data_IF_006896947010
#
_entry.id   IF_006896947010
#
_cell.length_a   1.000
_cell.length_b   1.000
_cell.length_c   1.000
_cell.angle_alpha   90.00
_cell.angle_beta   90.00
_cell.angle_gamma   90.00
#
_symmetry.space_group_name_H-M   'P 1'
#
loop_
_entity.id
_entity.type
_entity.pdbx_description
1 polymer ?
#
# COMPACT_ATOMS: atom_id res chain seq x y z
N UNK A 1 44.10 38.15 11.22
CA UNK A 1 45.46 38.73 11.89
C UNK A 1 45.44 40.31 11.30
N UNK A 2 44.79 41.00 12.10
CA UNK A 2 44.45 42.55 11.82
C UNK A 2 45.86 42.83 11.80
N UNK A 3 46.62 43.63 11.28
CA UNK A 3 47.61 45.10 11.12
C UNK A 3 47.61 45.77 12.65
N UNK A 4 47.60 45.43 13.45
CA UNK A 4 47.89 46.68 14.68
C UNK A 4 49.04 47.49 14.00
N UNK A 5 48.54 49.08 13.45
CA UNK A 5 48.97 50.30 13.53
C UNK A 5 49.01 50.91 14.79
N UNK A 6 49.57 50.97 15.78
CA UNK A 6 49.66 51.66 17.03
C UNK A 6 49.74 52.99 15.82
N UNK A 7 49.22 54.18 15.71
CA UNK A 7 49.50 55.40 15.61
C UNK A 7 51.25 55.84 16.18
N UNK A 8 52.35 55.92 15.82
CA UNK A 8 52.95 55.99 17.10
C UNK A 8 52.81 57.66 17.47
N UNK A 9 52.41 58.12 19.03
CA UNK A 9 52.33 59.01 19.13
C UNK A 9 53.41 58.31 20.62
N UNK A 10 54.07 59.10 20.15
CA UNK A 10 55.55 59.73 21.62
C UNK A 10 55.17 59.02 22.50
N UNK A 11 55.75 57.98 22.43
CA UNK A 11 56.60 56.60 23.19
C UNK A 11 56.95 57.31 24.58
N UNK A 12 56.45 57.02 25.45
CA UNK A 12 56.32 57.83 27.01
C UNK A 12 58.12 57.68 27.17
N UNK A 13 58.64 59.03 26.80
CA UNK A 13 60.34 59.35 26.64
C UNK A 13 60.21 59.48 27.72
N UNK A 14 61.28 58.45 28.92
CA UNK A 14 62.24 59.16 30.20
C UNK A 14 62.20 60.82 29.82
N UNK A 15 62.19 61.24 30.88
CA UNK A 15 62.52 62.63 30.98
C UNK A 15 63.95 62.71 30.74
N UNK A 16 64.70 63.28 29.55
CA UNK A 16 66.14 63.73 29.67
C UNK A 16 66.79 64.21 31.44
N UNK A 17 67.47 63.79 31.54
CA UNK A 17 68.51 64.53 32.74
C UNK A 17 68.50 66.32 33.07
N UNK A 18 67.97 66.92 31.64
CA UNK A 18 67.88 68.25 31.16
C UNK A 18 66.86 68.74 31.80
N UNK A 19 65.83 67.72 31.00
CA UNK A 19 64.42 68.29 31.83
C UNK A 19 63.99 67.99 33.01
N UNK A 20 64.50 66.80 33.92
CA UNK A 20 64.20 66.52 34.98
C UNK A 20 64.71 67.73 36.36
N UNK A 21 66.31 68.31 35.87
CA UNK A 21 66.95 69.26 36.37
C UNK A 21 66.17 70.63 36.23
N UNK A 22 65.75 71.30 35.05
CA UNK A 22 65.44 72.01 34.62
C UNK A 22 63.72 72.47 34.27
N UNK A 23 63.22 71.50 34.09
CA UNK A 23 61.43 71.40 34.22
C UNK A 23 61.01 71.51 32.51
N UNK A 24 60.38 71.71 32.66
CA UNK A 24 59.56 71.78 31.07
C UNK A 24 59.99 73.29 30.90
N UNK A 25 59.63 73.50 29.18
CA UNK A 25 60.29 75.09 28.83
C UNK A 25 58.91 75.78 29.09
N UNK A 26 59.09 76.91 29.75
CA UNK A 26 58.19 78.25 29.74
C UNK A 26 57.16 78.06 28.23
N UNK A 27 57.29 77.80 27.37
CA UNK A 27 56.53 77.81 26.49
C UNK A 27 55.72 77.19 26.14
N UNK A 28 56.24 75.65 26.93
CA UNK A 28 54.70 74.51 26.97
C UNK A 28 53.65 74.85 28.09
N UNK A 29 53.98 76.08 28.59
CA UNK A 29 52.92 76.42 29.99
C UNK A 29 51.86 76.88 29.62
N UNK A 30 50.40 76.67 29.92
CA UNK A 30 49.14 77.93 30.18
C UNK A 30 49.63 79.19 29.96
N UNK A 31 49.15 79.99 29.20
CA UNK A 31 49.33 81.36 28.64
C UNK A 31 49.85 82.46 30.00
N UNK A 32 48.74 81.70 31.46
CA UNK A 32 48.77 82.84 32.28
C UNK A 32 50.07 82.74 32.72
N UNK A 33 50.57 81.71 32.94
CA UNK A 33 51.90 81.20 33.82
C UNK A 33 53.00 81.60 33.11
N UNK A 34 53.17 81.47 31.67
CA UNK A 34 54.35 82.27 30.42
C UNK A 34 54.41 83.78 31.00
N UNK A 35 53.25 84.88 31.56
CA UNK A 35 53.61 85.80 32.07
C UNK A 35 54.16 86.30 33.28
N UNK A 36 54.32 85.43 34.13
CA UNK A 36 54.71 85.49 35.40
C UNK A 36 56.06 84.77 35.71
N UNK A 37 57.13 86.40 36.65
CA UNK A 37 58.24 86.24 36.67
C UNK A 37 58.65 84.42 37.23
N UNK A 38 60.22 84.01 36.68
CA UNK A 38 60.44 83.15 37.08
C UNK A 38 60.30 82.51 38.59
N UNK A 39 60.78 83.49 39.57
CA UNK A 39 60.41 83.52 40.63
C UNK A 39 58.98 83.09 41.89
N UNK A 40 58.26 83.26 40.90
CA UNK A 40 56.56 82.89 41.30
C UNK A 40 56.28 81.72 40.57
N UNK A 41 56.56 80.92 40.31
CA UNK A 41 56.79 79.74 38.93
C UNK A 41 55.97 78.58 40.26
N UNK A 42 56.47 79.04 41.31
CA UNK A 42 56.04 78.24 42.61
C UNK A 42 54.63 78.48 43.70
N UNK A 43 53.37 77.41 43.72
CA UNK A 43 52.33 78.02 44.21
C UNK A 43 53.20 78.82 45.31
N UNK A 44 52.64 79.53 46.19
CA UNK A 44 52.83 79.92 48.07
C UNK A 44 52.39 79.37 48.73
N UNK A 45 51.08 78.44 48.62
CA UNK A 45 50.28 77.85 49.97
C UNK A 45 50.90 76.62 49.69
N UNK A 46 51.42 75.84 48.83
CA UNK A 46 51.63 74.42 48.91
C UNK A 46 52.97 73.76 48.18
N UNK A 47 53.94 75.04 47.93
CA UNK A 47 54.99 74.38 47.58
C UNK A 47 55.24 74.30 46.53
N UNK A 48 54.72 74.03 45.12
CA UNK A 48 54.58 72.70 44.34
C UNK A 48 54.51 73.58 43.24
N UNK A 49 55.71 73.23 42.31
CA UNK A 49 55.58 74.06 40.56
C UNK A 49 54.38 73.83 40.11
N UNK A 50 54.52 75.47 39.21
CA UNK A 50 52.92 74.95 38.48
C UNK A 50 53.42 74.15 37.26
N UNK A 51 54.14 74.67 36.75
CA UNK A 51 55.09 73.10 35.32
C UNK A 51 54.72 71.58 36.31
N UNK A 52 54.84 71.00 37.14
CA UNK A 52 54.76 69.83 37.96
C UNK A 52 53.02 69.65 38.27
N UNK A 53 52.43 70.79 38.14
CA UNK A 53 50.64 70.59 37.64
C UNK A 53 50.08 70.85 36.36
N UNK A 54 50.85 71.75 35.67
CA UNK A 54 50.57 71.53 34.26
C UNK A 54 50.46 70.26 33.73
N UNK A 55 51.80 69.36 34.26
CA UNK A 55 51.81 67.92 33.48
C UNK A 55 51.20 67.01 34.54
N UNK A 56 50.29 67.35 35.72
CA UNK A 56 50.00 65.94 36.23
C UNK A 56 47.98 65.88 35.48
N UNK A 57 48.02 67.58 35.30
CA UNK A 57 46.64 67.80 34.65
C UNK A 57 46.70 67.45 33.17
N UNK A 58 48.12 67.07 32.53
CA UNK A 58 48.01 66.54 31.35
C UNK A 58 48.14 65.32 31.04
N UNK A 59 48.70 64.81 32.31
CA UNK A 59 48.55 63.11 32.34
C UNK A 59 47.55 62.65 32.92
N UNK A 60 46.69 63.45 33.70
CA UNK A 60 45.23 63.21 33.77
C UNK A 60 44.28 62.96 32.85
N UNK A 61 44.59 64.26 31.87
CA UNK A 61 43.44 64.46 31.12
C UNK A 61 43.91 62.96 29.45
N UNK A 62 45.01 62.46 29.99
CA UNK A 62 45.50 61.49 28.52
C UNK A 62 45.31 59.96 29.49
N UNK A 63 45.25 60.11 30.65
CA UNK A 63 44.66 58.72 31.43
C UNK A 63 42.98 58.86 31.28
N UNK A 64 42.22 59.86 31.46
CA UNK A 64 40.83 59.92 31.23
C UNK A 64 40.70 59.56 29.45
N UNK A 65 41.43 59.93 28.69
CA UNK A 65 41.35 59.87 26.80
C UNK A 65 41.27 58.56 26.97
N UNK A 66 42.84 57.49 27.76
CA UNK A 66 42.87 56.09 27.27
C UNK A 66 41.72 55.31 27.91
N UNK A 67 41.62 55.44 29.40
CA UNK A 67 40.49 55.22 29.88
C UNK A 67 38.84 54.97 29.27
N UNK A 68 38.30 56.04 28.34
CA UNK A 68 37.68 56.16 27.67
C UNK A 68 38.05 55.49 26.33
N UNK A 69 39.12 55.48 25.39
CA UNK A 69 39.62 54.22 24.76
C UNK A 69 39.37 53.10 24.81
N UNK A 70 40.05 52.50 25.95
CA UNK A 70 39.44 51.29 26.40
C UNK A 70 38.16 50.67 26.42
N UNK A 71 37.42 51.56 27.41
CA UNK A 71 36.03 51.52 27.66
C UNK A 71 35.35 50.97 26.00
N UNK A 72 35.49 52.30 25.33
CA UNK A 72 34.64 52.29 23.94
C UNK A 72 35.39 50.90 23.37
N UNK A 73 36.32 50.31 23.39
CA UNK A 73 37.08 49.54 22.74
C UNK A 73 36.99 48.02 23.07
N UNK A 74 36.26 47.52 24.16
CA UNK A 74 36.00 47.13 25.04
C UNK A 74 34.14 46.80 24.71
N UNK A 75 33.55 47.73 24.82
CA UNK A 75 31.98 47.63 23.89
C UNK A 75 31.95 47.20 22.69
N UNK A 76 32.88 48.13 21.81
CA UNK A 76 32.98 47.18 20.57
C UNK A 76 32.96 45.66 20.32
N UNK A 77 34.37 45.50 21.24
CA UNK A 77 34.87 43.95 21.41
C UNK A 77 33.11 42.72 21.82
N UNK A 78 32.36 43.29 22.79
CA UNK A 78 31.66 42.67 22.93
C UNK A 78 30.41 43.11 21.99
N UNK A 79 30.45 43.93 21.92
CA UNK A 79 28.74 44.14 20.47
C UNK A 79 29.44 42.98 19.54
N UNK A 80 30.93 42.83 18.56
CA UNK A 80 31.49 42.15 17.68
C UNK A 80 31.10 40.41 18.38
N UNK A 81 31.64 40.03 19.73
CA UNK A 81 31.30 39.07 19.73
C UNK A 81 29.33 38.58 19.89
N UNK A 82 28.40 39.11 20.49
CA UNK A 82 27.01 39.49 20.54
C UNK A 82 26.62 38.88 18.87
N UNK A 83 27.02 40.04 18.10
CA UNK A 83 26.40 39.79 16.79
C UNK A 83 27.41 38.49 15.76
N UNK A 84 28.09 37.92 16.37
CA UNK A 84 29.06 36.72 16.31
C UNK A 84 28.16 35.40 16.60
N UNK A 85 27.53 35.39 18.18
CA UNK A 85 27.07 34.60 18.28
C UNK A 85 25.42 34.14 17.72
N UNK A 86 24.75 35.23 17.52
CA UNK A 86 23.58 35.97 16.97
C UNK A 86 23.85 35.26 15.23
N UNK A 87 24.61 35.45 14.93
CA UNK A 87 24.97 34.91 13.53
C UNK A 87 25.16 33.21 13.41
N UNK A 88 25.79 32.97 14.48
CA UNK A 88 26.16 31.48 14.80
C UNK A 88 25.05 30.97 15.20
N UNK A 89 24.27 31.26 15.89
CA UNK A 89 22.53 30.68 16.29
C UNK A 89 21.43 30.53 15.20
N UNK A 90 21.63 32.02 14.54
CA UNK A 90 20.84 31.94 13.12
C UNK A 90 20.98 30.81 11.53
N UNK A 91 22.36 31.13 11.87
CA UNK A 91 22.80 29.52 10.44
C UNK A 91 22.65 28.31 11.24
N UNK A 92 22.70 28.00 12.70
CA UNK A 92 22.13 26.98 13.10
C UNK A 92 20.77 26.61 12.86
N UNK A 93 20.02 27.67 13.13
CA UNK A 93 18.47 27.54 13.02
C UNK A 93 18.48 27.17 11.47
N UNK A 94 19.08 27.81 10.24
CA UNK A 94 18.68 27.76 9.04
C UNK A 94 18.88 25.93 8.53
N UNK A 95 20.39 25.86 8.99
CA UNK A 95 20.30 24.40 9.01
C UNK A 95 19.24 23.31 9.40
N UNK A 96 18.40 23.44 10.45
CA UNK A 96 17.91 23.07 11.46
C UNK A 96 17.07 22.87 10.27
N UNK A 97 16.50 24.07 10.02
CA UNK A 97 14.87 24.34 9.04
C UNK A 97 15.04 23.38 7.84
N UNK A 98 16.30 23.61 7.36
CA UNK A 98 16.05 22.83 5.90
C UNK A 98 16.10 21.21 6.43
N UNK A 99 16.79 20.52 7.46
CA UNK A 99 17.15 19.26 7.68
C UNK A 99 15.89 18.61 8.06
N UNK A 100 14.78 19.56 9.16
CA UNK A 100 13.41 18.94 8.88
C UNK A 100 12.92 19.21 8.02
N UNK A 101 12.78 20.34 6.82
CA UNK A 101 11.87 20.27 5.27
C UNK A 101 12.39 18.74 4.33
N UNK A 102 13.77 18.71 4.35
CA UNK A 102 14.11 17.40 4.02
C UNK A 102 13.66 15.98 4.38
N UNK A 103 13.48 16.21 5.57
CA UNK A 103 12.63 14.97 6.59
C UNK A 103 11.28 14.35 6.41
N UNK A 104 10.56 16.07 6.33
CA UNK A 104 9.20 16.50 5.83
C UNK A 104 9.19 15.74 4.81
N UNK A 105 9.94 15.67 3.58
CA UNK A 105 9.66 15.62 2.04
C UNK A 105 9.99 13.72 2.16
N UNK A 106 10.64 13.29 2.87
CA UNK A 106 11.29 11.63 3.04
C UNK A 106 9.83 11.44 3.44
N UNK A 107 9.21 12.24 4.48
CA UNK A 107 8.35 11.06 5.40
C UNK A 107 7.14 10.95 4.06
N UNK A 108 6.36 12.22 3.56
CA UNK A 108 5.64 12.68 2.47
C UNK A 108 5.80 11.09 1.29
N UNK A 109 7.32 11.05 1.01
CA UNK A 109 7.49 10.11 -0.68
C UNK A 109 7.51 9.02 0.68
N UNK A 110 7.64 8.46 1.38
CA UNK A 110 7.20 7.11 2.11
C UNK A 110 6.06 6.67 2.36
N UNK A 111 4.93 8.23 2.77
CA UNK A 111 3.76 7.60 2.71
C UNK A 111 2.89 7.44 1.74
N UNK A 112 3.49 7.94 0.66
CA UNK A 112 3.13 7.66 -1.12
C UNK A 112 3.32 6.21 -1.28
N UNK A 113 4.76 5.43 -0.90
CA UNK A 113 4.85 4.71 -1.46
C UNK A 113 4.15 3.56 -0.30
N UNK A 114 3.97 3.74 0.50
CA UNK A 114 3.29 3.02 1.33
C UNK A 114 1.55 2.61 0.93
N UNK A 115 0.77 3.69 0.39
CA UNK A 115 -0.38 3.70 0.04
C UNK A 115 -0.64 3.18 -1.01
N UNK A 116 0.64 3.17 -2.17
CA UNK A 116 0.65 2.58 -3.75
C UNK A 116 0.95 0.99 -3.25
N UNK A 117 1.65 0.70 -2.10
CA UNK A 117 1.99 -0.88 -2.03
C UNK A 117 0.53 -1.16 -1.41
N UNK A 118 -0.31 -0.78 -0.31
CA UNK A 118 -1.59 -1.46 0.20
C UNK A 118 -2.56 -1.44 -1.00
N UNK A 119 -2.16 -0.17 -2.05
CA UNK A 119 -3.28 -0.37 -3.53
C UNK A 119 -3.23 -1.82 -4.25
N UNK A 120 -1.79 -2.16 -4.36
CA UNK A 120 -1.48 -3.01 -5.46
C UNK A 120 -1.85 -4.39 -4.38
N UNK A 121 -1.48 -4.85 -3.14
CA UNK A 121 -1.95 -5.46 -1.93
C UNK A 121 -3.08 -6.25 -2.41
N UNK A 122 -4.14 -4.65 -2.00
CA UNK A 122 -5.71 -5.11 -2.74
C UNK A 122 -5.79 -5.84 -3.89
N UNK A 123 -5.58 -5.03 -5.31
CA UNK A 123 -5.62 -5.54 -6.18
C UNK A 123 -5.30 -6.96 -6.82
N UNK A 124 -3.76 -7.35 -5.67
CA UNK A 124 -3.64 -8.87 -6.12
C UNK A 124 -4.34 -9.64 -5.31
N UNK A 125 -5.04 -8.94 -4.00
CA UNK A 125 -5.63 -9.82 -3.69
C UNK A 125 -7.26 -10.22 -4.50
N UNK A 126 -7.87 -9.28 -4.92
CA UNK A 126 -8.90 -9.15 -5.63
C UNK A 126 -8.83 -10.44 -6.65
N UNK A 127 -7.80 -10.29 -7.50
CA UNK A 127 -6.94 -11.23 -8.43
C UNK A 127 -7.19 -12.81 -8.26
N UNK A 128 -6.45 -12.61 -6.69
CA UNK A 128 -6.39 -14.11 -6.33
C UNK A 128 -8.08 -15.00 -6.23
N UNK A 129 -8.36 -13.83 -5.50
CA UNK A 129 -9.88 -14.39 -5.31
C UNK A 129 -10.57 -15.14 -6.41
N UNK A 130 -10.73 -14.09 -7.68
CA UNK A 130 -11.27 -14.56 -9.16
C UNK A 130 -10.92 -15.80 -9.38
N UNK A 131 -9.52 -16.05 -9.39
CA UNK A 131 -8.69 -17.03 -9.97
C UNK A 131 -9.01 -18.24 -8.84
N UNK A 132 -9.45 -18.19 -7.62
CA UNK A 132 -10.17 -19.19 -6.69
C UNK A 132 -11.49 -19.64 -7.14
N UNK A 133 -12.10 -18.17 -7.42
CA UNK A 133 -13.52 -19.01 -7.91
C UNK A 133 -13.57 -19.76 -8.98
N UNK A 134 -12.34 -19.68 -10.40
CA UNK A 134 -12.41 -20.25 -11.64
C UNK A 134 -11.99 -21.44 -11.37
N UNK A 135 -11.01 -21.54 -10.40
CA UNK A 135 -10.45 -22.88 -10.28
C UNK A 135 -11.71 -23.93 -9.53
N UNK A 136 -12.34 -23.25 -8.77
CA UNK A 136 -13.68 -23.93 -8.14
C UNK A 136 -14.51 -24.34 -9.40
N UNK A 137 -15.14 -23.50 -10.23
CA UNK A 137 -15.83 -24.10 -10.78
C UNK A 137 -15.40 -24.75 -12.46
N UNK A 138 -13.68 -24.77 -12.43
CA UNK A 138 -13.36 -25.78 -13.12
C UNK A 138 -12.85 -27.07 -12.09
N UNK A 139 -12.82 -27.44 -11.02
CA UNK A 139 -13.52 -28.27 -10.27
C UNK A 139 -14.30 -28.93 -10.17
N UNK A 140 -15.79 -28.29 -9.79
CA UNK A 140 -17.31 -28.68 -10.14
C UNK A 140 -17.09 -29.36 -11.76
N UNK A 141 -16.83 -28.84 -12.65
CA UNK A 141 -16.87 -29.57 -14.32
C UNK A 141 -15.92 -30.74 -13.87
N UNK A 142 -14.79 -31.28 -13.63
CA UNK A 142 -13.97 -32.10 -13.62
C UNK A 142 -14.83 -33.31 -12.66
N UNK A 143 -15.97 -32.65 -12.00
CA UNK A 143 -16.18 -33.63 -11.07
C UNK A 143 -17.54 -34.09 -12.03
N UNK A 144 -18.39 -33.40 -12.85
CA UNK A 144 -19.20 -33.75 -13.92
C UNK A 144 -18.56 -34.67 -14.52
N UNK A 145 -17.47 -34.47 -15.10
CA UNK A 145 -17.05 -35.05 -16.47
C UNK A 145 -16.62 -36.15 -15.80
N UNK A 146 -15.69 -36.82 -14.57
CA UNK A 146 -16.13 -37.64 -13.67
C UNK A 146 -16.97 -38.41 -13.63
N UNK A 147 -18.40 -38.08 -13.19
CA UNK A 147 -19.01 -38.49 -13.01
C UNK A 147 -20.29 -39.46 -14.37
N UNK A 148 -20.09 -38.50 -15.86
CA UNK A 148 -20.15 -38.72 -17.02
C UNK A 148 -19.53 -40.02 -17.70
N UNK A 149 -17.91 -39.30 -17.58
CA UNK A 149 -17.30 -40.90 -18.07
C UNK A 149 -17.29 -42.23 -17.38
N UNK A 150 -17.86 -42.61 -16.11
CA UNK A 150 -17.91 -43.52 -15.14
C UNK A 150 -19.31 -44.50 -15.63
N UNK A 151 -20.69 -42.99 -15.90
CA UNK A 151 -21.74 -43.67 -16.86
C UNK A 151 -21.72 -44.04 -17.80
N UNK A 152 -20.53 -43.41 -18.61
CA UNK A 152 -20.61 -43.84 -20.53
C UNK A 152 -20.19 -45.71 -19.81
N UNK A 153 -18.44 -45.22 -19.54
CA UNK A 153 -18.44 -46.48 -18.99
C UNK A 153 -19.09 -48.13 -18.63
N UNK A 154 -20.05 -47.76 -17.72
CA UNK A 154 -21.01 -48.37 -17.22
C UNK A 154 -22.10 -48.67 -19.06
N UNK A 155 -22.04 -48.37 -19.37
CA UNK A 155 -23.23 -48.26 -20.65
C UNK A 155 -22.28 -49.32 -21.94
N UNK A 156 -21.18 -48.73 -22.12
CA UNK A 156 -20.19 -49.28 -23.17
C UNK A 156 -20.13 -51.00 -22.61
N UNK A 157 -20.13 -51.26 -21.03
CA UNK A 157 -19.96 -52.89 -20.57
C UNK A 157 -21.43 -53.37 -20.78
N UNK A 158 -22.46 -52.76 -20.90
CA UNK A 158 -23.94 -52.80 -20.88
C UNK A 158 -24.11 -53.63 -22.28
N UNK A 159 -23.46 -52.86 -23.16
CA UNK A 159 -23.67 -52.75 -24.53
C UNK A 159 -22.62 -53.90 -25.56
N UNK A 160 -21.60 -54.08 -24.18
CA UNK A 160 -20.45 -55.56 -24.54
C UNK A 160 -21.45 -56.82 -24.70
N UNK A 161 -22.24 -56.72 -23.14
CA UNK A 161 -22.86 -57.58 -23.02
C UNK A 161 -23.79 -58.15 -23.38
N UNK A 162 -25.16 -57.32 -24.18
CA UNK A 162 -25.92 -57.73 -25.24
C UNK A 162 -25.45 -57.94 -26.61
N UNK A 163 -24.22 -57.74 -27.18
CA UNK A 163 -23.42 -57.86 -28.26
C UNK A 163 -23.46 -59.33 -28.18
N UNK A 164 -22.41 -59.81 -26.78
CA UNK A 164 -22.32 -61.31 -26.70
C UNK A 164 -23.29 -62.16 -26.88
N UNK A 165 -24.57 -61.63 -26.11
CA UNK A 165 -25.93 -62.33 -26.11
C UNK A 165 -26.59 -62.57 -27.40
N UNK A 166 -26.33 -61.04 -28.14
CA UNK A 166 -27.17 -61.74 -29.80
C UNK A 166 -25.83 -62.33 -30.60
N UNK A 167 -24.80 -62.38 -30.43
CA UNK A 167 -23.94 -63.54 -30.88
C UNK A 167 -24.13 -64.66 -30.90
N UNK A 168 -24.55 -64.76 -29.46
CA UNK A 168 -24.85 -66.30 -28.89
C UNK A 168 -26.40 -67.00 -29.62
N UNK A 169 -27.26 -65.93 -29.65
CA UNK A 169 -28.17 -65.95 -30.35
C UNK A 169 -28.19 -66.54 -31.86
N UNK A 170 -27.69 -65.27 -32.67
CA UNK A 170 -27.21 -65.94 -33.91
C UNK A 170 -26.40 -66.71 -34.02
N UNK A 171 -25.55 -67.69 -33.25
CA UNK A 171 -24.91 -69.08 -33.25
C UNK A 171 -25.86 -70.05 -32.77
N UNK A 172 -26.68 -69.99 -32.23
CA UNK A 172 -27.49 -70.66 -31.91
C UNK A 172 -28.76 -70.77 -33.24
N UNK A 173 -28.98 -69.74 -33.90
CA UNK A 173 -30.44 -69.69 -34.92
C UNK A 173 -29.69 -70.34 -35.86
N UNK A 174 -28.26 -69.69 -36.11
CA UNK A 174 -27.08 -70.58 -37.27
C UNK A 174 -27.42 -72.00 -37.17
N UNK A 175 -26.69 -72.84 -35.89
CA UNK A 175 -27.18 -74.45 -35.98
C UNK A 175 -28.58 -74.67 -36.27
N UNK A 176 -29.62 -73.74 -35.87
CA UNK A 176 -30.55 -74.59 -35.83
C UNK A 176 -30.92 -74.65 -37.49
N UNK A 177 -30.98 -73.44 -38.51
CA UNK A 177 -30.78 -73.38 -39.90
C UNK A 177 -29.91 -74.49 -40.33
N UNK A 178 -28.80 -74.99 -39.99
CA UNK A 178 -28.05 -75.97 -40.64
C UNK A 178 -28.89 -77.29 -40.25
N UNK A 179 -28.97 -76.98 -38.85
CA UNK A 179 -30.35 -78.68 -38.10
C UNK A 179 -31.23 -78.64 -39.40
N UNK A 180 -32.12 -77.55 -39.40
CA UNK A 180 -33.15 -77.71 -40.51
C UNK A 180 -32.95 -78.18 -41.82
N UNK A 181 -31.62 -77.26 -42.65
CA UNK A 181 -31.24 -77.39 -43.78
C UNK A 181 -30.88 -79.07 -43.41
N UNK A 182 -30.01 -79.37 -42.85
CA UNK A 182 -29.40 -80.85 -42.46
C UNK A 182 -30.58 -82.36 -42.64
N UNK A 183 -31.97 -81.75 -41.87
CA UNK A 183 -33.45 -82.34 -42.10
C UNK A 183 -33.73 -82.61 -43.44
N UNK A 184 -33.86 -81.09 -44.07
CA UNK A 184 -34.37 -80.63 -45.73
C UNK A 184 -33.63 -81.89 -46.83
N UNK A 185 -32.68 -82.13 -46.34
CA UNK A 185 -31.57 -82.59 -47.49
C UNK A 185 -31.13 -84.36 -46.89
N UNK A 186 -31.61 -85.13 -45.49
CA UNK A 186 -32.14 -86.30 -45.54
C UNK A 186 -32.85 -86.74 -46.40
N UNK A 187 -32.20 -87.74 -46.52
CA UNK A 187 -33.33 -89.06 -47.75
C UNK A 187 -34.80 -89.25 -47.68
N UNK A 188 -35.39 -88.78 -46.98
CA UNK A 188 -36.90 -89.18 -45.92
C UNK A 188 -37.46 -88.08 -47.15
N UNK A 189 -36.73 -86.20 -47.69
CA UNK A 189 -37.74 -85.82 -48.37
C UNK A 189 -37.24 -86.19 -49.51
N UNK A 190 -36.16 -86.38 -49.83
CA UNK A 190 -36.09 -86.96 -51.40
C UNK A 190 -36.69 -88.22 -51.81
N UNK A 191 -37.33 -89.25 -50.82
CA UNK A 191 -38.10 -90.50 -50.88
C UNK A 191 -39.12 -90.15 -50.96
N UNK A 192 -39.65 -89.03 -50.09
CA UNK A 192 -41.48 -88.67 -50.29
C UNK A 192 -41.43 -88.21 -51.65
N UNK A 193 -40.11 -87.22 -51.93
CA UNK A 193 -40.59 -86.37 -53.41
C UNK A 193 -40.60 -87.29 -54.54
N UNK A 194 -39.63 -88.08 -54.73
CA UNK A 194 -39.59 -89.86 -55.52
C UNK A 194 -40.90 -90.28 -55.40
N UNK A 195 -41.93 -90.65 -54.19
CA UNK A 195 -42.73 -91.45 -53.93
C UNK A 195 -44.83 -90.39 -54.35
N UNK A 196 -43.66 -88.77 -54.52
CA UNK A 196 -45.02 -87.80 -54.53
C UNK A 196 -44.62 -87.56 -56.55
N UNK A 197 -43.98 -88.00 -56.97
CA UNK A 197 -43.25 -88.02 -58.08
C UNK A 197 -43.78 -89.21 -59.06
N UNK A 198 -43.86 -90.32 -58.25
CA UNK A 198 -44.43 -91.55 -58.71
C UNK A 198 -46.21 -91.42 -58.85
N UNK A 199 -46.21 -91.10 -57.98
CA UNK A 199 -47.81 -90.58 -57.45
C UNK A 199 -48.49 -89.45 -58.52
N UNK A 200 -47.48 -88.36 -58.55
CA UNK A 200 -47.73 -87.25 -59.82
C UNK A 200 -47.92 -87.77 -60.79
N UNK A 201 -46.57 -88.91 -61.23
CA UNK A 201 -46.59 -89.50 -62.65
C UNK A 201 -48.12 -90.55 -62.63
N UNK A 202 -48.78 -91.31 -61.92
CA UNK A 202 -49.94 -91.63 -61.81
C UNK A 202 -51.05 -90.75 -61.82
N UNK A 203 -50.98 -89.79 -61.28
CA UNK A 203 -52.34 -88.74 -61.44
C UNK A 203 -52.30 -87.78 -62.59
N UNK A 204 -51.12 -87.60 -63.38
CA UNK A 204 -51.22 -86.99 -64.93
C UNK A 204 -51.90 -87.75 -65.31
N UNK A 205 -52.08 -89.17 -65.37
CA UNK A 205 -53.01 -89.59 -66.63
C UNK A 205 -54.65 -89.46 -66.36
N UNK A 206 -54.92 -89.04 -65.16
CA UNK A 206 -56.03 -88.33 -65.09
C UNK A 206 -56.90 -86.88 -65.35
N UNK A 207 -57.82 -86.87 -66.36
CA UNK A 207 -57.58 -85.68 -66.78
C UNK A 207 -58.43 -84.17 -65.88
N UNK A 208 -58.25 -84.67 -65.10
CA UNK A 208 -58.73 -83.29 -63.47
C UNK A 208 -57.47 -82.74 -63.42
N UNK A 209 -56.41 -83.34 -63.64
CA UNK A 209 -55.13 -82.54 -63.38
C UNK A 209 -54.98 -81.33 -63.93
N UNK A 210 -55.30 -81.82 -65.64
CA UNK A 210 -55.63 -80.34 -66.35
C UNK A 210 -56.17 -79.27 -66.33
N UNK A 211 -57.34 -79.66 -65.53
CA UNK A 211 -58.25 -78.96 -65.46
C UNK A 211 -57.46 -77.71 -63.89
N UNK A 212 -57.17 -78.32 -62.81
CA UNK A 212 -56.56 -78.21 -61.88
C UNK A 212 -55.10 -76.78 -62.61
N UNK A 213 -54.54 -77.25 -63.47
CA UNK A 213 -53.61 -76.56 -63.47
C UNK A 213 -54.13 -74.78 -64.29
N UNK A 214 -54.88 -75.22 -65.12
CA UNK A 214 -55.63 -74.19 -65.49
C UNK A 214 -56.04 -73.21 -64.80
N UNK A 215 -56.64 -73.69 -63.42
CA UNK A 215 -57.07 -72.53 -62.64
C UNK A 215 -55.64 -71.69 -62.10
N UNK A 216 -54.56 -72.85 -61.26
CA UNK A 216 -53.74 -72.37 -60.96
C UNK A 216 -52.92 -71.22 -61.42
N UNK A 217 -52.53 -71.21 -62.67
CA UNK A 217 -52.20 -70.11 -63.63
C UNK A 217 -52.91 -68.92 -63.41
N UNK A 218 -54.46 -69.32 -63.71
CA UNK A 218 -55.54 -67.50 -62.86
C UNK A 218 -54.62 -67.10 -61.64
N UNK A 219 -54.93 -68.30 -60.73
CA UNK A 219 -54.62 -67.78 -59.49
C UNK A 219 -53.30 -67.17 -59.49
N UNK A 220 -52.19 -67.46 -59.67
CA UNK A 220 -50.89 -66.82 -59.40
C UNK A 220 -50.65 -65.68 -60.29
N UNK A 221 -51.84 -65.54 -61.57
CA UNK A 221 -51.49 -64.22 -62.13
C UNK A 221 -52.38 -63.19 -61.46
N UNK A 222 -53.36 -63.13 -60.31
CA UNK A 222 -53.88 -62.33 -59.56
C UNK A 222 -53.31 -61.91 -58.44
N UNK A 223 -52.09 -63.08 -57.89
CA UNK A 223 -51.69 -63.13 -56.94
C UNK A 223 -50.33 -62.22 -57.42
N UNK A 224 -50.02 -62.28 -58.60
CA UNK A 224 -48.59 -61.27 -59.02
C UNK A 224 -49.42 -59.67 -59.03
N UNK A 225 -50.35 -59.61 -59.54
CA UNK A 225 -50.78 -58.57 -59.80
C UNK A 225 -51.18 -57.63 -58.35
N UNK A 226 -51.65 -58.42 -57.62
CA UNK A 226 -52.19 -57.98 -56.19
C UNK A 226 -50.45 -57.89 -55.12
N UNK A 227 -49.47 -58.15 -54.93
CA UNK A 227 -48.27 -58.51 -55.32
C UNK A 227 -47.29 -57.15 -55.83
N UNK A 228 -47.33 -56.98 -56.98
CA UNK A 228 -46.89 -55.70 -57.71
C UNK A 228 -47.90 -54.16 -57.51
N UNK A 229 -48.91 -54.18 -56.74
CA UNK A 229 -49.64 -53.07 -55.96
C UNK A 229 -49.18 -53.04 -54.94
N UNK A 230 -48.96 -53.95 -53.96
CA UNK A 230 -48.44 -53.80 -53.12
C UNK A 230 -46.71 -53.06 -52.95
N UNK A 231 -45.78 -54.20 -53.85
CA UNK A 231 -44.28 -53.20 -54.15
C UNK A 231 -44.26 -52.06 -54.83
N UNK A 232 -45.42 -51.53 -54.95
CA UNK A 232 -44.94 -50.05 -56.09
C UNK A 232 -45.60 -49.39 -55.13
N UNK A 233 -45.83 -49.61 -53.80
CA UNK A 233 -46.74 -48.53 -52.88
C UNK A 233 -46.01 -48.34 -51.58
N UNK A 234 -44.89 -49.51 -51.59
CA UNK A 234 -43.84 -49.87 -50.60
C UNK A 234 -43.01 -49.13 -51.45
N UNK A 235 -42.31 -48.74 -52.18
CA UNK A 235 -41.20 -48.39 -53.11
C UNK A 235 -41.61 -47.10 -52.67
N UNK A 236 -42.71 -46.09 -53.58
CA UNK A 236 -43.40 -45.00 -53.44
C UNK A 236 -42.94 -44.86 -51.99
N UNK A 237 -43.47 -45.32 -50.91
CA UNK A 237 -43.42 -44.94 -49.52
C UNK A 237 -41.69 -44.67 -49.23
N UNK A 238 -41.33 -45.62 -49.47
CA UNK A 238 -39.68 -45.67 -49.09
C UNK A 238 -38.79 -44.37 -50.05
N UNK A 239 -38.97 -44.69 -50.82
CA UNK A 239 -38.45 -43.12 -51.93
C UNK A 239 -39.40 -41.66 -51.08
N UNK A 240 -40.25 -41.67 -50.96
CA UNK A 240 -40.74 -40.54 -50.35
C UNK A 240 -39.76 -40.24 -49.14
N UNK A 241 -39.64 -40.94 -48.23
CA UNK A 241 -39.11 -41.50 -46.92
C UNK A 241 -37.37 -40.92 -46.95
N UNK A 242 -36.88 -41.73 -48.26
CA UNK A 242 -35.50 -41.04 -48.42
C UNK A 242 -35.45 -39.81 -48.94
N UNK A 243 -35.93 -39.34 -49.48
CA UNK A 243 -36.39 -37.54 -49.77
C UNK A 243 -36.04 -36.76 -48.81
N UNK A 244 -36.96 -37.42 -47.60
CA UNK A 244 -37.50 -37.10 -46.24
C UNK A 244 -35.78 -36.68 -45.35
N UNK A 245 -35.33 -37.92 -45.70
CA UNK A 245 -33.85 -37.84 -44.87
C UNK A 245 -32.89 -37.49 -45.20
N UNK A 246 -33.14 -37.18 -46.83
CA UNK A 246 -31.83 -36.45 -47.37
C UNK A 246 -32.08 -34.81 -46.81
N UNK A 247 -33.40 -34.43 -47.09
CA UNK A 247 -33.54 -32.91 -46.95
C UNK A 247 -32.67 -32.91 -45.15
N UNK A 248 -33.44 -33.28 -44.12
CA UNK A 248 -33.02 -33.45 -43.08
C UNK A 248 -31.53 -33.27 -42.91
N UNK A 249 -31.04 -34.09 -43.82
CA UNK A 249 -28.97 -34.76 -43.71
C UNK A 249 -28.48 -32.87 -44.16
N UNK A 250 -29.78 -32.25 -45.47
CA UNK A 250 -28.83 -31.15 -45.60
C UNK A 250 -29.25 -30.12 -45.16
N UNK A 251 -30.30 -29.93 -43.98
CA UNK A 251 -30.01 -29.24 -42.77
C UNK A 251 -29.36 -29.33 -42.16
N UNK A 252 -29.64 -30.57 -41.27
CA UNK A 252 -28.49 -30.39 -40.39
C UNK A 252 -26.70 -29.87 -40.78
N UNK A 253 -26.58 -30.60 -41.91
CA UNK A 253 -25.23 -30.15 -42.67
C UNK A 253 -25.11 -28.42 -42.51
N UNK A 254 -26.27 -28.03 -43.19
CA UNK A 254 -26.44 -26.83 -42.84
C UNK A 254 -25.88 -25.69 -41.62
N UNK A 255 -26.90 -26.38 -40.72
CA UNK A 255 -26.77 -25.60 -39.76
C UNK A 255 -25.70 -26.08 -39.12
N UNK A 256 -25.03 -27.35 -39.47
CA UNK A 256 -23.10 -27.77 -38.72
C UNK A 256 -21.93 -26.31 -39.41
N UNK A 257 -22.03 -26.15 -40.35
CA UNK A 257 -21.72 -25.24 -41.45
C UNK A 257 -21.67 -24.11 -40.64
N UNK A 258 -22.89 -23.96 -40.54
CA UNK A 258 -23.14 -22.07 -39.38
C UNK A 258 -22.65 -22.35 -38.28
N UNK A 259 -22.98 -23.26 -37.61
CA UNK A 259 -22.14 -23.14 -36.22
C UNK A 259 -20.51 -23.16 -36.39
N UNK A 260 -20.04 -23.58 -37.47
CA UNK A 260 -18.95 -23.73 -37.74
C UNK A 260 -17.88 -22.18 -37.89
N UNK A 261 -18.74 -21.82 -38.52
CA UNK A 261 -18.41 -20.12 -39.26
C UNK A 261 -18.93 -19.60 -37.85
N UNK A 262 -19.85 -19.94 -36.66
CA UNK A 262 -20.14 -18.44 -35.83
C UNK A 262 -18.79 -19.17 -34.90
N UNK A 263 -18.62 -19.98 -35.01
CA UNK A 263 -16.78 -20.31 -33.65
C UNK A 263 -15.29 -19.62 -34.84
N UNK A 264 -15.76 -19.88 -35.89
CA UNK A 264 -14.33 -19.26 -36.73
C UNK A 264 -14.52 -17.33 -36.10
N UNK A 265 -16.10 -16.82 -36.25
CA UNK A 265 -16.26 -15.19 -36.30
C UNK A 265 -15.58 -14.91 -34.68
N UNK A 266 -15.93 -15.92 -33.51
CA UNK A 266 -15.42 -15.66 -32.36
C UNK A 266 -14.34 -16.35 -32.37
N UNK A 267 -13.44 -17.09 -32.88
CA UNK A 267 -12.28 -17.37 -32.79
C UNK A 267 -11.16 -15.80 -33.53
N UNK A 268 -11.39 -15.15 -34.33
CA UNK A 268 -11.07 -14.06 -35.20
C UNK A 268 -11.50 -12.89 -34.22
N UNK A 269 -12.50 -12.67 -33.79
CA UNK A 269 -12.92 -11.57 -32.30
C UNK A 269 -11.95 -11.88 -31.04
N UNK A 270 -11.24 -13.05 -30.85
CA UNK A 270 -11.08 -13.27 -29.59
C UNK A 270 -9.59 -12.94 -30.07
N UNK A 271 -8.86 -13.57 -31.04
CA UNK A 271 -7.33 -13.42 -31.67
C UNK A 271 -7.33 -11.85 -31.63
N UNK A 272 -8.25 -10.77 -32.01
CA UNK A 272 -7.92 -9.19 -32.21
C UNK A 272 -8.05 -8.75 -30.69
N UNK A 273 -8.71 -9.27 -30.17
CA UNK A 273 -8.63 -8.78 -28.45
C UNK A 273 -7.21 -9.15 -28.25
N UNK A 274 -6.97 -10.05 -28.37
CA UNK A 274 -5.34 -10.54 -27.90
C UNK A 274 -4.74 -9.75 -28.20
N UNK A 275 -4.80 -9.31 -29.75
CA UNK A 275 -3.46 -8.33 -30.20
C UNK A 275 -3.37 -7.22 -29.95
N UNK A 276 -5.21 -6.31 -29.30
CA UNK A 276 -4.65 -5.33 -29.02
C UNK A 276 -3.85 -5.32 -27.64
N UNK A 277 -4.46 -5.94 -26.78
CA UNK A 277 -3.53 -6.37 -25.68
C UNK A 277 -2.31 -6.30 -24.94
N UNK A 278 -1.43 -7.08 -26.51
CA UNK A 278 -0.78 -7.76 -26.48
C UNK A 278 0.35 -5.71 -26.84
N UNK A 279 -0.56 -5.36 -27.52
CA UNK A 279 -0.04 -4.11 -28.55
C UNK A 279 0.05 -2.83 -27.07
N UNK A 280 -1.61 -3.00 -26.26
CA UNK A 280 -0.91 -2.05 -24.84
C UNK A 280 -0.11 -2.39 -23.61
N UNK A 281 0.44 -3.66 -24.18
CA UNK A 281 1.38 -4.43 -23.03
C UNK A 281 2.76 -3.90 -23.68
N UNK A 282 3.11 -4.01 -24.75
CA UNK A 282 4.33 -3.16 -25.60
C UNK A 282 4.53 -1.80 -25.11
N UNK A 283 2.88 -0.89 -25.74
CA UNK A 283 3.02 0.48 -24.94
C UNK A 283 3.34 0.68 -23.66
N UNK A 284 2.85 -0.14 -23.09
CA UNK A 284 3.35 -0.14 -21.40
C UNK A 284 4.81 -0.49 -20.87
N UNK A 285 5.08 -1.50 -21.50
CA UNK A 285 6.57 -2.04 -21.55
C UNK A 285 7.70 -0.73 -21.76
N UNK A 286 7.21 -0.43 -23.22
CA UNK A 286 8.05 1.23 -23.75
C UNK A 286 7.94 2.45 -22.58
N UNK A 287 6.26 2.85 -22.33
CA UNK A 287 6.45 3.79 -21.11
C UNK A 287 7.69 3.56 -19.92
N UNK A 288 7.54 2.53 -19.26
CA UNK A 288 8.13 1.70 -18.32
C UNK A 288 9.97 1.80 -18.64
N UNK A 289 9.88 1.50 -19.66
CA UNK A 289 11.16 1.72 -19.75
C UNK A 289 12.02 3.11 -20.37
N UNK A 290 11.68 3.28 -21.01
CA UNK A 290 11.25 5.12 -21.29
C UNK A 290 11.42 6.07 -19.62
N UNK A 291 10.46 5.52 -18.56
CA UNK A 291 10.88 6.15 -17.07
C UNK A 291 12.10 6.03 -16.36
N UNK A 292 12.42 4.50 -17.09
CA UNK A 292 13.87 3.57 -16.07
C UNK A 292 14.74 4.91 -17.04
N UNK A 293 15.03 4.74 -18.27
CA UNK A 293 16.07 5.73 -19.11
C UNK A 293 15.97 7.21 -18.71
N UNK A 294 14.64 7.46 -17.87
CA UNK A 294 14.52 8.84 -17.61
C UNK A 294 15.02 9.43 -15.82
N UNK A 295 15.13 7.75 -15.21
CA UNK A 295 15.44 8.28 -13.79
C UNK A 295 16.80 8.34 -13.80
N UNK A 296 17.59 9.44 -13.05
CA UNK A 296 19.30 9.67 -12.83
C UNK A 296 19.09 8.17 -12.29
N UNK A 297 21.11 8.04 -12.97
CA UNK A 297 21.46 6.84 -11.86
C UNK A 297 22.11 7.35 -10.34
N UNK A 298 21.53 7.28 -9.45
CA UNK A 298 21.94 7.98 -8.69
C UNK A 298 22.93 6.57 -8.15
N UNK A 299 24.18 6.40 -7.89
CA UNK A 299 25.30 5.48 -7.60
C UNK A 299 25.14 5.34 -6.01
N UNK A 300 24.66 4.08 -6.02
CA UNK A 300 24.30 3.34 -4.24
C UNK A 300 26.00 3.57 -3.90
N UNK A 301 26.03 5.01 -3.25
CA UNK A 301 26.90 4.75 -1.96
C UNK A 301 26.48 5.45 -0.68
N UNK A 302 25.34 5.85 -1.03
CA UNK A 302 24.52 6.39 0.23
C UNK A 302 24.16 5.18 1.06
N UNK A 303 23.50 4.23 0.55
CA UNK A 303 23.13 3.13 1.52
C UNK A 303 24.75 2.75 2.83
N UNK A 304 24.96 2.69 2.27
CA UNK A 304 25.78 2.50 3.70
C UNK A 304 26.36 2.97 4.50
N UNK A 305 26.32 4.78 4.33
CA UNK A 305 26.47 5.48 5.10
C UNK A 305 25.00 5.53 6.07
N UNK A 306 24.07 6.07 5.55
CA UNK A 306 22.76 5.96 6.63
C UNK A 306 22.75 4.83 7.08
N UNK A 307 22.45 3.67 6.71
CA UNK A 307 22.79 2.10 8.08
C UNK A 307 24.02 2.49 9.45
N UNK A 308 25.22 2.93 9.23
CA UNK A 308 25.25 3.20 10.67
C UNK A 308 25.38 4.54 11.00
N UNK A 309 24.61 5.34 10.42
CA UNK A 309 23.94 6.72 11.12
C UNK A 309 23.01 6.27 12.16
N UNK A 310 21.76 5.24 11.39
CA UNK A 310 20.74 4.77 12.43
C UNK A 310 21.24 4.23 12.97
N UNK A 311 22.05 3.39 13.34
CA UNK A 311 22.69 2.51 14.04
C UNK A 311 23.14 3.26 15.69
N UNK A 312 23.74 4.45 15.13
CA UNK A 312 24.55 5.34 16.08
C UNK A 312 23.47 6.29 16.64
N UNK A 313 22.23 6.50 16.19
CA UNK A 313 21.08 7.31 16.64
C UNK A 313 20.45 6.11 17.51
N UNK A 314 20.18 5.10 17.38
CA UNK A 314 19.41 4.09 18.10
C UNK A 314 20.19 4.12 19.54
N UNK A 315 21.53 3.52 19.63
CA UNK A 315 22.37 3.27 20.57
C UNK A 315 22.20 4.57 21.55
N UNK A 316 22.48 5.79 20.65
CA UNK A 316 22.10 7.37 21.35
C UNK A 316 20.60 7.14 22.04
N UNK A 317 19.30 7.02 21.72
CA UNK A 317 18.32 6.91 21.51
C UNK A 317 17.97 6.02 23.21
N UNK A 318 18.80 4.80 23.21
CA UNK A 318 18.42 3.99 23.80
C UNK A 318 19.53 4.72 25.47
N UNK A 319 20.74 5.41 25.20
CA UNK A 319 21.22 5.84 25.96
C UNK A 319 20.71 6.57 26.78
N UNK A 320 19.76 7.80 26.12
CA UNK A 320 18.77 8.58 26.71
C UNK A 320 17.36 8.42 27.41
N UNK A 321 17.56 7.14 26.86
CA UNK A 321 16.37 6.69 27.58
C UNK A 321 16.48 6.27 28.92
N UNK A 322 18.00 5.58 29.01
CA UNK A 322 18.31 4.81 30.76
C UNK A 322 18.84 6.26 31.24
N UNK A 323 19.11 7.46 30.55
CA UNK A 323 19.38 8.60 31.17
C UNK A 323 18.27 9.07 32.21
N UNK A 324 17.10 9.22 31.33
CA UNK A 324 15.58 9.20 31.71
C UNK A 324 15.15 8.27 32.79
N UNK A 325 15.31 7.80 32.51
CA UNK A 325 14.83 5.88 33.97
C UNK A 325 15.47 6.22 34.90
N UNK A 326 16.91 6.91 34.89
CA UNK A 326 17.26 6.89 36.34
C UNK A 326 16.97 8.34 36.51
N UNK A 327 16.56 9.49 36.08
CA UNK A 327 16.46 10.51 36.46
C UNK A 327 15.37 10.39 37.34
N UNK A 328 14.05 9.99 36.65
CA UNK A 328 12.44 9.28 36.93
C UNK A 328 12.77 8.51 38.53
N UNK A 329 13.66 7.86 38.67
CA UNK A 329 13.80 6.82 39.95
C UNK A 329 14.15 7.88 40.77
N UNK A 330 15.00 9.13 40.99
CA UNK A 330 15.94 10.30 41.96
C UNK A 330 14.87 11.37 41.84
N UNK A 331 13.94 11.75 40.76
CA UNK A 331 13.12 12.38 41.16
C UNK A 331 12.00 11.47 41.91
N UNK A 332 11.41 9.89 41.88
CA UNK A 332 10.43 9.30 42.93
C UNK A 332 10.93 9.51 44.66
N UNK A 333 12.50 8.88 44.24
CA UNK A 333 13.09 9.39 45.58
C UNK A 333 13.20 10.58 46.51
N UNK A 334 13.32 11.93 45.77
CA UNK A 334 13.25 13.20 46.08
C UNK A 334 12.04 13.22 46.98
N UNK A 335 10.58 12.74 46.31
CA UNK A 335 9.43 13.33 46.26
C UNK A 335 9.00 12.44 47.66
N UNK A 336 9.20 10.95 47.99
CA UNK A 336 9.74 10.16 49.13
C UNK A 336 9.93 10.82 50.09
N UNK A 337 11.43 11.46 49.92
CA UNK A 337 11.98 12.06 51.11
C UNK A 337 11.00 13.22 51.56
N UNK A 338 10.58 14.04 50.79
CA UNK A 338 9.81 15.31 50.79
C UNK A 338 8.47 14.78 51.69
N UNK A 339 7.67 14.31 50.66
CA UNK A 339 6.74 13.69 51.72
C UNK A 339 7.09 13.01 53.35
N UNK A 340 7.93 12.14 53.64
CA UNK A 340 8.48 12.20 54.81
C UNK A 340 8.87 13.20 55.65
N UNK A 341 9.55 14.08 54.89
CA UNK A 341 10.08 15.04 55.92
C UNK A 341 8.84 16.18 56.12
N UNK A 342 7.76 16.13 55.54
CA UNK A 342 6.72 16.45 55.39
C UNK A 342 5.79 16.07 56.88
N UNK A 343 5.58 14.77 56.43
CA UNK A 343 4.98 14.24 57.17
C UNK A 343 5.52 14.35 59.35
N UNK A 344 6.69 13.97 59.04
CA UNK A 344 7.73 14.39 60.55
C UNK A 344 7.45 15.68 61.04
N UNK A 345 7.37 16.72 60.02
CA UNK A 345 7.61 18.04 60.68
C UNK A 345 6.28 18.43 61.52
N UNK A 346 4.76 17.88 60.43
CA UNK A 346 3.74 18.25 60.68
C UNK A 346 3.58 17.09 62.00
N UNK A 347 3.66 16.10 62.03
CA UNK A 347 3.66 14.87 62.85
C UNK A 347 4.54 15.80 64.46
N UNK A 348 5.70 16.09 64.28
CA UNK A 348 6.26 17.10 64.99
C UNK A 348 5.85 18.58 65.93
N UNK A 349 4.56 19.00 64.75
CA UNK A 349 3.80 20.57 65.14
C UNK A 349 2.74 19.92 66.00
N UNK A 350 2.73 18.77 65.66
CA UNK A 350 1.10 18.02 66.73
C UNK A 350 1.59 17.78 67.89
N UNK A 351 2.54 17.48 67.92
CA UNK A 351 2.91 16.90 69.44
C UNK A 351 3.46 18.25 69.87
N UNK A 352 3.90 19.25 69.55
CA UNK A 352 4.13 20.90 70.08
C UNK A 352 2.89 21.55 70.29
N UNK A 353 1.90 21.28 69.29
CA UNK A 353 0.82 21.33 69.83
C UNK A 353 -0.13 20.59 71.22
N UNK A 354 -0.11 19.02 71.19
CA UNK A 354 -1.02 18.88 72.03
C UNK A 354 -0.01 19.11 73.52
N UNK A 355 1.47 19.25 73.12
CA UNK A 355 2.02 19.86 74.60
C UNK A 355 2.14 20.95 75.59
N UNK A 356 0.69 22.08 74.37
CA UNK A 356 0.77 23.22 74.69
C UNK A 356 1.92 24.25 74.56
N UNK A 357 2.99 23.85 73.56
CA UNK A 357 4.39 25.13 73.64
C UNK A 357 3.70 25.66 72.37
N UNK A 358 3.02 25.63 71.46
CA UNK A 358 2.75 25.99 70.46
C UNK A 358 1.54 26.83 70.59
N UNK A 359 0.99 28.00 70.10
CA UNK A 359 -1.00 28.99 70.36
C UNK A 359 -0.60 27.74 69.70
N UNK A 360 -2.59 27.83 70.08
CA UNK A 360 -3.46 26.99 69.00
C UNK A 360 -3.89 27.94 67.93
N UNK A 361 -3.46 27.53 66.81
CA UNK A 361 -3.78 28.41 65.71
C UNK A 361 -4.89 27.94 65.36
N UNK A 362 -5.87 28.82 65.22
CA UNK A 362 -7.41 28.65 64.91
C UNK A 362 -7.05 28.80 63.24
N UNK A 363 -7.71 27.75 62.40
CA UNK A 363 -7.76 28.13 61.25
C UNK A 363 -8.81 29.17 60.53
N UNK A 364 -8.00 30.19 60.08
CA UNK A 364 -8.52 31.44 59.24
C UNK A 364 -8.99 31.00 58.06
N UNK A 365 -9.91 30.13 57.81
CA UNK A 365 -10.31 30.37 56.19
C UNK A 365 -10.24 32.11 56.11
N UNK A 366 -9.29 32.43 54.90
CA UNK A 366 -9.52 33.66 54.78
C UNK A 366 -8.52 34.22 54.23
N UNK A 367 -8.66 34.40 52.77
CA UNK A 367 -7.91 35.69 51.66
C UNK A 367 -6.39 34.91 51.51
N UNK A 368 -6.35 34.27 50.05
CA UNK A 368 -5.39 34.29 49.33
C UNK A 368 -4.88 35.92 48.93
N UNK A 369 -3.87 36.25 48.76
CA UNK A 369 -3.47 37.44 48.27
C UNK A 369 -3.27 37.31 46.66
N UNK A 370 -4.38 38.41 46.21
CA UNK A 370 -4.19 39.15 44.53
C UNK A 370 -2.48 39.39 44.39
N UNK A 371 -1.69 38.93 43.72
CA UNK A 371 -1.05 39.70 42.99
C UNK A 371 -1.33 39.60 41.29
N UNK A 372 -1.26 41.46 41.33
CA UNK A 372 -1.74 41.61 39.79
C UNK A 372 -1.17 41.13 38.81
N UNK A 373 -1.52 40.61 37.92
CA UNK A 373 -1.42 41.15 36.32
C UNK A 373 -2.18 41.67 35.33
N UNK A 374 -2.19 42.45 34.75
CA UNK A 374 -2.99 43.35 34.04
C UNK A 374 -3.01 43.03 32.55
N UNK A 375 -4.17 42.73 31.89
CA UNK A 375 -4.65 43.23 30.76
C UNK A 375 -5.68 42.29 30.25
N UNK A 376 -6.86 43.34 29.24
CA UNK A 376 -7.40 42.26 28.43
C UNK A 376 -9.00 42.15 28.48
N UNK A 377 -9.92 42.98 29.20
CA UNK A 377 -11.01 43.06 28.64
C UNK A 377 -12.27 41.80 28.83
N UNK A 378 -13.59 42.38 29.54
CA UNK A 378 -14.59 42.43 29.17
C UNK A 378 -15.17 41.45 29.09
N UNK A 379 -15.76 40.34 30.59
CA UNK A 379 -16.69 40.64 31.13
C UNK A 379 -18.12 40.87 30.03
N UNK A 380 -19.03 39.60 29.87
CA UNK A 380 -20.39 39.90 30.25
C UNK A 380 -21.11 38.40 30.53
N UNK A 381 -21.86 38.21 31.08
CA UNK A 381 -23.34 37.21 31.45
C UNK A 381 -23.48 35.61 30.95
N UNK A 382 -23.29 34.89 31.94
CA UNK A 382 -24.23 34.55 32.95
C UNK A 382 -25.86 33.81 32.23
N UNK A 383 -25.37 32.63 32.91
CA UNK A 383 -26.37 31.46 33.03
C UNK A 383 -27.56 30.91 32.56
N UNK A 384 -27.97 29.82 33.14
CA UNK A 384 -28.79 29.33 32.35
C UNK A 384 -28.70 28.19 30.93
N UNK A 385 -28.71 26.55 31.23
CA UNK A 385 -29.93 25.71 30.63
C UNK A 385 -30.37 26.10 29.30
N UNK A 386 -30.29 24.81 28.53
CA UNK A 386 -30.95 24.58 27.35
C UNK A 386 -30.40 23.60 26.23
N UNK A 387 -31.00 22.40 26.88
CA UNK A 387 -30.91 21.51 25.31
C UNK A 387 -30.72 22.04 24.34
N UNK A 388 -30.19 21.57 23.21
CA UNK A 388 -29.98 22.06 21.43
C UNK A 388 -28.68 21.75 20.89
N UNK A 389 -29.09 20.51 20.32
CA UNK A 389 -28.36 20.44 18.80
C UNK A 389 -26.95 20.71 18.93
N UNK A 390 -26.05 19.46 19.28
CA UNK A 390 -24.64 19.24 18.98
C UNK A 390 -24.55 17.81 17.96
N UNK A 391 -24.06 18.56 17.14
CA UNK A 391 -23.39 17.80 15.79
C UNK A 391 -23.60 16.74 15.63
N UNK A 392 -24.40 15.76 14.71
CA UNK A 392 -24.09 14.40 14.68
C UNK A 392 -22.68 14.63 13.89
N UNK A 393 -21.52 13.62 14.56
CA UNK A 393 -20.26 13.49 13.98
C UNK A 393 -20.45 12.76 12.44
N UNK A 394 -19.29 12.92 11.55
CA UNK A 394 -19.80 12.45 10.48
C UNK A 394 -20.01 10.89 10.07
N UNK A 395 -19.36 10.20 11.03
CA UNK A 395 -19.66 8.95 11.39
C UNK A 395 -21.04 8.31 11.37
N UNK A 396 -21.89 9.09 12.29
CA UNK A 396 -23.45 8.75 12.61
C UNK A 396 -24.24 8.81 11.03
N UNK A 397 -23.72 9.63 10.26
CA UNK A 397 -24.30 9.97 9.15
C UNK A 397 -24.14 8.76 8.02
N UNK A 398 -22.96 7.93 7.76
CA UNK A 398 -22.74 6.73 6.99
C UNK A 398 -23.09 5.65 7.50
N UNK A 399 -23.47 5.55 8.56
CA UNK A 399 -23.91 4.47 9.37
C UNK A 399 -25.56 4.02 8.66
N UNK A 400 -26.78 4.86 8.33
CA UNK A 400 -27.95 4.88 7.91
C UNK A 400 -28.18 4.32 6.63
N UNK A 401 -26.92 4.70 5.47
CA UNK A 401 -27.04 4.46 4.37
C UNK A 401 -27.17 2.88 3.70
N UNK A 402 -26.60 2.06 4.84
CA UNK A 402 -27.31 0.70 4.29
C UNK A 402 -28.57 0.04 4.57
N UNK A 403 -29.22 0.33 3.29
CA UNK A 403 -30.16 0.20 3.07
C UNK A 403 -30.22 -1.56 2.36
N UNK A 404 -30.85 -2.39 3.02
CA UNK A 404 -30.81 -3.75 2.88
C UNK A 404 -31.12 -3.77 1.01
N UNK A 405 -30.16 -4.96 -0.03
CA UNK A 405 -31.43 -4.85 -1.04
C UNK A 405 -32.81 -5.37 -0.71
N UNK A 406 -33.88 -5.28 -0.91
CA UNK A 406 -34.97 -6.16 -0.91
C UNK A 406 -35.14 -7.25 -2.13
N UNK A 407 -34.73 -8.51 -1.64
CA UNK A 407 -35.04 -9.87 -2.75
C UNK A 407 -36.59 -9.86 -2.85
N UNK A 408 -36.98 -10.09 -3.78
CA UNK A 408 -38.65 -10.87 -3.67
C UNK A 408 -38.69 -12.09 -5.14
N UNK A 409 -38.84 -12.41 -5.71
CA UNK A 409 -39.26 -13.55 -6.59
C UNK A 409 -40.08 -12.95 -7.60
#
# INVERSE_FOLDING_TARGET
MSGFKLHAHDVLRDPTKDELYNGPKREKLPAAVQRMDAADTACTFCGVSYFVFAEVQELTQRVQRYERQCQSQEFAAKAAESDARWRDVTHMMECQATSVAEAQVKLHQMQAQVELAQAEAARVAANAQVERADVGALQDDVAKYKHLATALEKNKALLLAERDELKQTIAIAHDKVNQVKANATTTAFEQRVAQLEDEVRRLKEDDTVVQLKQMLVVAEKRRAKLSSHQDKSAASALEKKLRDVEAALRDTKAAMEQERADWDRKHVAWERKVAERDVKMDAMAKDLQQMRSAAPTVVVKEVVTSTNNNKALEGEVERLTHVVAQKDQEIQLLQQTVHRECMERTSMLEKMRSAKILPDMVTTHGSSPHLVDERGENDHGGNNGGGGGGLASFYEKLRKKKARPKTKA
#
